data_IF_847033646682
#
_entry.id   IF_847033646682
#
_cell.length_a   1.000
_cell.length_b   1.000
_cell.length_c   1.000
_cell.angle_alpha   90.00
_cell.angle_beta   90.00
_cell.angle_gamma   90.00
#
_symmetry.space_group_name_H-M   'P 1'
#
loop_
_entity.id
_entity.type
_entity.pdbx_description
1 polymer ?
#
# COMPACT_ATOMS: atom_id res chain seq x y z
N UNK A 1 2.51 7.98 17.84
CA UNK A 1 1.64 6.74 17.20
C UNK A 1 2.22 5.67 17.50
N UNK A 2 1.62 4.39 17.88
CA UNK A 2 2.26 3.31 18.50
C UNK A 2 2.69 2.32 17.29
N UNK A 3 1.68 2.33 16.26
CA UNK A 3 1.64 1.46 14.85
C UNK A 3 3.05 2.13 14.19
N UNK A 4 2.77 3.15 13.91
CA UNK A 4 4.22 3.83 13.46
C UNK A 4 5.21 3.71 13.60
N UNK A 5 5.71 3.34 15.04
CA UNK A 5 7.04 2.82 15.64
C UNK A 5 7.78 1.38 15.22
N UNK A 6 6.68 0.33 15.18
CA UNK A 6 6.54 -0.69 15.10
C UNK A 6 6.58 -0.90 13.98
N UNK A 7 6.36 0.05 13.18
CA UNK A 7 6.03 -0.20 11.49
C UNK A 7 7.59 0.53 10.68
N UNK A 8 8.17 1.54 11.52
CA UNK A 8 9.14 1.71 11.29
C UNK A 8 10.65 0.86 11.68
N UNK A 9 10.45 0.30 12.64
CA UNK A 9 11.37 -0.77 13.20
C UNK A 9 11.25 -1.79 12.27
N UNK A 10 10.31 -2.55 11.85
CA UNK A 10 10.00 -3.40 10.80
C UNK A 10 10.65 -3.17 9.23
N UNK A 11 10.70 -1.99 8.90
CA UNK A 11 11.10 -1.12 7.54
C UNK A 11 12.80 -1.69 7.95
N UNK A 12 13.32 -1.21 9.12
CA UNK A 12 14.93 -1.06 9.23
C UNK A 12 15.32 -2.50 9.37
N UNK A 13 14.91 -3.07 9.76
CA UNK A 13 14.76 -4.73 9.76
C UNK A 13 14.88 -5.43 8.26
N UNK A 14 13.96 -4.70 7.65
CA UNK A 14 13.94 -5.69 6.00
C UNK A 14 14.83 -4.46 5.14
N UNK A 15 14.95 -3.40 5.45
CA UNK A 15 15.89 -2.74 4.73
C UNK A 15 14.96 -2.16 4.32
N UNK A 16 14.69 -0.75 3.96
CA UNK A 16 14.17 0.37 3.16
C UNK A 16 14.71 0.14 1.81
N UNK A 17 15.33 -0.46 1.11
CA UNK A 17 15.94 -0.84 -0.19
C UNK A 17 15.12 -2.00 -0.53
N UNK A 18 14.51 -2.83 0.13
CA UNK A 18 14.11 -3.83 0.21
C UNK A 18 12.03 -3.48 -0.04
N UNK A 19 12.14 -2.00 0.20
CA UNK A 19 10.24 -2.13 0.07
C UNK A 19 10.11 -1.01 -0.53
N UNK A 20 8.64 -1.22 -1.20
CA UNK A 20 8.24 -0.18 -2.40
C UNK A 20 6.86 -0.04 -1.72
N UNK A 21 6.45 1.15 -2.54
CA UNK A 21 5.22 1.97 -2.41
C UNK A 21 4.51 2.01 -3.85
N UNK A 22 3.33 2.00 -3.33
CA UNK A 22 2.66 2.41 -4.85
C UNK A 22 2.35 3.70 -5.20
N UNK A 23 1.94 4.21 -6.18
CA UNK A 23 2.01 5.32 -6.48
C UNK A 23 0.72 5.87 -5.53
N UNK A 24 -0.32 5.36 -5.81
CA UNK A 24 -1.73 5.74 -4.82
C UNK A 24 -1.36 5.56 -3.43
N UNK A 25 -0.47 4.85 -2.94
CA UNK A 25 -0.27 5.18 -1.36
C UNK A 25 0.44 6.04 -1.47
N UNK A 26 1.47 6.76 -2.58
CA UNK A 26 2.02 7.91 -2.05
C UNK A 26 0.99 9.01 -2.27
N UNK A 27 0.04 8.89 -2.85
CA UNK A 27 -0.57 10.13 -3.00
C UNK A 27 -1.53 10.04 -1.93
N UNK A 28 -1.86 8.85 -1.39
CA UNK A 28 -2.83 9.00 -0.41
C UNK A 28 -2.29 9.41 1.32
N UNK A 29 -0.63 9.24 1.21
CA UNK A 29 -0.13 9.60 2.14
C UNK A 29 0.13 11.20 2.03
N UNK A 30 0.40 11.96 1.12
CA UNK A 30 0.39 12.94 0.71
C UNK A 30 -0.79 13.93 1.01
N UNK A 31 -2.06 13.03 0.49
CA UNK A 31 -3.23 14.01 0.85
C UNK A 31 -3.17 14.22 2.73
N UNK A 32 -3.10 12.87 3.03
CA UNK A 32 -3.46 12.90 4.71
C UNK A 32 -2.19 14.15 5.27
N UNK A 33 -1.28 14.62 4.84
CA UNK A 33 -0.14 15.29 5.18
C UNK A 33 -0.74 16.48 4.77
N UNK A 34 -1.01 17.13 4.06
CA UNK A 34 -1.73 18.03 3.26
C UNK A 34 -2.72 18.90 4.35
N UNK A 35 -4.20 17.72 4.42
CA UNK A 35 -5.00 17.64 5.27
C UNK A 35 -4.97 18.05 6.70
N UNK A 36 -3.17 17.63 7.18
CA UNK A 36 -3.55 17.96 8.31
C UNK A 36 -3.19 19.57 8.67
N UNK A 37 -2.81 20.23 7.73
CA UNK A 37 -2.68 21.46 7.77
C UNK A 37 -1.12 21.75 8.36
N UNK A 38 -0.44 21.25 8.98
CA UNK A 38 1.30 21.23 9.77
C UNK A 38 2.18 21.26 8.38
N UNK A 39 2.76 21.45 8.54
CA UNK A 39 4.35 21.90 7.31
C UNK A 39 5.14 20.92 7.75
N UNK A 40 5.36 20.97 9.24
CA UNK A 40 6.49 19.44 9.52
C UNK A 40 5.59 18.45 9.00
N UNK A 41 4.26 17.67 9.23
CA UNK A 41 3.58 16.75 8.99
C UNK A 41 4.04 16.20 7.10
N UNK A 42 3.61 17.49 6.67
CA UNK A 42 3.98 17.32 4.97
C UNK A 42 5.44 17.29 4.83
N UNK A 43 6.49 17.51 5.31
CA UNK A 43 7.77 17.86 4.81
C UNK A 43 8.27 16.12 5.08
N UNK A 44 7.93 16.01 6.40
CA UNK A 44 8.09 14.58 7.22
C UNK A 44 7.72 13.33 5.82
N UNK A 45 6.56 13.60 5.40
CA UNK A 45 6.00 12.31 4.60
C UNK A 45 6.88 12.37 3.56
N UNK A 46 7.14 13.59 2.88
CA UNK A 46 8.05 13.55 1.32
C UNK A 46 9.09 13.23 1.76
N UNK A 47 9.58 13.35 3.03
CA UNK A 47 10.69 12.60 2.91
C UNK A 47 10.68 11.14 3.04
N UNK A 48 9.97 10.69 4.13
CA UNK A 48 9.14 9.46 4.04
C UNK A 48 8.99 8.80 2.70
N UNK A 49 8.49 9.47 1.63
CA UNK A 49 8.02 8.67 0.28
C UNK A 49 9.33 8.65 -0.72
N UNK A 50 10.11 9.52 -0.45
CA UNK A 50 11.96 9.44 -0.74
C UNK A 50 12.37 8.50 -0.81
N UNK A 51 12.43 7.68 0.46
CA UNK A 51 13.24 7.00 0.92
C UNK A 51 12.74 5.02 -0.06
N UNK A 52 11.54 5.61 -0.75
CA UNK A 52 11.03 4.30 -1.01
C UNK A 52 10.95 4.13 -3.11
N UNK A 53 11.13 3.18 -3.95
CA UNK A 53 10.95 2.56 -5.17
C UNK A 53 9.68 2.87 -5.42
N UNK A 54 9.15 3.69 -6.03
CA UNK A 54 8.01 3.51 -6.36
C UNK A 54 6.69 3.19 -7.72
N UNK A 55 6.13 2.08 -7.28
CA UNK A 55 5.53 1.09 -8.85
C UNK A 55 4.33 2.18 -9.37
N UNK A 56 4.79 2.36 -10.24
CA UNK A 56 3.85 3.20 -10.94
C UNK A 56 2.56 2.58 -11.26
N UNK A 57 1.51 3.73 -11.28
CA UNK A 57 0.04 2.80 -11.91
C UNK A 57 0.37 2.68 -13.14
N UNK A 58 0.61 3.04 -13.90
CA UNK A 58 0.84 2.62 -15.24
C UNK A 58 1.32 1.42 -15.54
N UNK A 59 1.45 0.54 -14.37
CA UNK A 59 2.68 -0.63 -15.23
C UNK A 59 1.42 -2.15 -14.67
N UNK A 60 0.51 -1.43 -13.81
CA UNK A 60 -0.68 -2.57 -13.66
C UNK A 60 -2.09 -1.96 -13.70
N UNK A 61 -2.19 -1.17 -14.85
CA UNK A 61 -3.82 -0.83 -15.25
C UNK A 61 -4.32 -2.07 -16.12
N UNK A 62 -3.69 -2.58 -16.38
CA UNK A 62 -5.15 -4.05 -17.16
C UNK A 62 -4.83 -5.18 -16.34
N UNK A 63 -4.26 -5.03 -15.35
CA UNK A 63 -4.51 -6.00 -14.12
C UNK A 63 -5.19 -5.49 -13.12
N UNK A 64 -5.29 -4.47 -12.88
CA UNK A 64 -6.31 -3.76 -11.86
C UNK A 64 -7.88 -3.92 -12.63
N UNK A 65 -7.57 -3.83 -13.78
CA UNK A 65 -9.18 -3.92 -14.64
C UNK A 65 -9.50 -5.01 -14.49
N UNK A 66 -8.54 -5.94 -15.15
CA UNK A 66 -9.09 -7.64 -14.73
C UNK A 66 -9.65 -8.18 -13.36
N UNK A 67 -8.94 -7.70 -12.42
CA UNK A 67 -8.87 -7.98 -11.18
C UNK A 67 -10.33 -7.39 -10.44
N UNK A 68 -10.38 -5.98 -10.55
CA UNK A 68 -11.91 -5.52 -10.78
C UNK A 68 -13.03 -6.30 -11.29
N UNK A 69 -13.03 -6.46 -12.78
CA UNK A 69 -14.22 -7.36 -12.96
C UNK A 69 -14.78 -8.79 -12.93
N UNK A 70 -13.19 -9.18 -11.84
CA UNK A 70 -13.08 -10.61 -11.47
C UNK A 70 -13.87 -10.34 -10.07
N UNK A 71 -13.95 -9.42 -9.06
CA UNK A 71 -14.09 -9.39 -7.96
C UNK A 71 -15.97 -8.74 -8.06
N UNK A 72 -16.26 -7.72 -9.33
CA UNK A 72 -17.11 -7.45 -9.11
C UNK A 72 -18.23 -8.54 -9.70
N UNK A 73 -17.64 -9.47 -10.29
CA UNK A 73 -18.97 -10.73 -10.84
C UNK A 73 -18.88 -11.43 -9.28
N UNK A 74 -17.75 -11.83 -9.12
CA UNK A 74 -18.09 -12.91 -7.60
C UNK A 74 -18.64 -11.74 -6.50
N UNK A 75 -18.98 -11.24 -6.50
CA UNK A 75 -19.96 -10.06 -5.53
C UNK A 75 -18.73 -9.44 -4.46
N UNK A 76 -17.57 -9.80 -5.19
CA UNK A 76 -16.95 -9.31 -3.89
C UNK A 76 -15.73 -7.95 -3.72
N UNK A 77 -16.40 -7.19 -3.94
CA UNK A 77 -16.09 -6.01 -4.78
C UNK A 77 -15.14 -5.47 -3.18
N UNK A 78 -13.55 -4.57 -3.77
CA UNK A 78 -13.20 -3.77 -2.15
C UNK A 78 -12.91 -2.26 -2.98
N UNK A 79 -12.66 -1.35 -1.96
CA UNK A 79 -12.32 -0.14 -2.67
C UNK A 79 -11.03 -0.11 -4.10
N UNK A 80 -11.18 0.75 -5.28
CA UNK A 80 -10.34 0.82 -6.46
C UNK A 80 -9.09 0.74 -6.19
N UNK A 81 -8.51 1.55 -5.16
CA UNK A 81 -7.44 2.09 -4.30
C UNK A 81 -6.57 0.94 -4.04
N UNK A 82 -7.41 -0.01 -3.40
CA UNK A 82 -7.00 -1.44 -3.14
C UNK A 82 -6.85 -2.16 -3.75
N UNK A 83 -7.39 -2.27 -4.85
CA UNK A 83 -7.16 -3.00 -5.60
C UNK A 83 -5.44 -2.66 -6.69
N UNK A 84 -5.87 -1.29 -6.78
CA UNK A 84 -4.29 -1.37 -7.45
C UNK A 84 -3.07 -1.06 -6.31
N UNK A 85 -3.37 -0.76 -5.46
CA UNK A 85 -2.29 -1.06 -4.18
C UNK A 85 -2.02 -2.96 -4.74
N UNK A 86 -2.83 -3.42 -4.07
CA UNK A 86 -2.38 -4.86 -3.83
C UNK A 86 -2.00 -5.99 -5.41
N UNK A 87 -2.78 -5.04 -6.02
CA UNK A 87 -2.15 -5.78 -7.61
C UNK A 87 -1.26 -5.35 -7.98
N UNK A 88 -0.33 -4.27 -7.80
CA UNK A 88 0.87 -3.80 -7.63
C UNK A 88 2.12 -4.78 -7.08
N UNK A 89 1.76 -5.12 -5.43
CA UNK A 89 1.99 -6.19 -4.84
C UNK A 89 2.25 -7.46 -5.86
N UNK A 90 1.10 -8.44 -5.99
CA UNK A 90 0.79 -8.87 -7.40
C UNK A 90 1.70 -9.32 -7.96
N UNK A 91 1.91 -8.38 -9.01
CA UNK A 91 2.30 -7.86 -10.16
C UNK A 91 4.43 -8.37 -10.07
N UNK A 92 4.51 -7.58 -9.16
CA UNK A 92 5.29 -8.14 -8.66
C UNK A 92 6.03 -8.67 -7.79
N UNK A 93 5.51 -9.57 -7.71
CA UNK A 93 5.93 -10.70 -6.43
C UNK A 93 6.15 -10.33 -5.52
N UNK A 94 5.58 -9.20 -4.93
CA UNK A 94 6.12 -8.92 -3.77
C UNK A 94 4.96 -9.13 -2.39
N UNK A 95 5.38 -8.96 -1.18
CA UNK A 95 4.46 -9.24 -0.22
C UNK A 95 3.70 -8.32 -0.41
N UNK A 96 2.87 -7.88 0.48
CA UNK A 96 1.92 -6.85 0.38
C UNK A 96 1.59 -6.34 2.26
N UNK A 97 2.30 -5.55 2.64
CA UNK A 97 2.12 -5.04 4.21
C UNK A 97 0.84 -4.34 4.51
N UNK A 98 0.02 -5.24 5.14
CA UNK A 98 -1.38 -4.00 5.58
C UNK A 98 -2.26 -4.63 6.93
N UNK A 99 -2.79 -3.57 7.61
CA UNK A 99 -3.85 -4.20 8.00
C UNK A 99 -5.08 -4.47 8.03
N UNK A 100 -5.26 -4.27 6.59
CA UNK A 100 -6.47 -4.29 5.97
C UNK A 100 -6.89 -6.06 5.35
N UNK A 101 -6.31 -7.17 6.16
CA UNK A 101 -6.35 -7.99 5.58
C UNK A 101 -7.63 -8.53 4.74
N UNK A 102 -8.87 -8.27 5.74
CA UNK A 102 -10.06 -8.80 5.43
C UNK A 102 -10.62 -8.39 3.86
N UNK A 103 -10.42 -7.41 3.15
CA UNK A 103 -10.41 -6.55 1.89
C UNK A 103 -9.34 -7.42 1.16
N UNK A 104 -8.68 -7.14 1.41
CA UNK A 104 -7.34 -7.16 0.49
C UNK A 104 -6.91 -8.61 0.18
N UNK A 105 -7.28 -9.63 0.98
CA UNK A 105 -7.22 -11.00 0.37
C UNK A 105 -8.23 -11.51 -0.33
N UNK A 106 -9.10 -10.75 -0.69
CA UNK A 106 -10.12 -11.22 -1.56
C UNK A 106 -9.37 -10.96 -3.18
N UNK A 107 -8.08 -10.53 -3.33
CA UNK A 107 -7.61 -10.22 -4.27
C UNK A 107 -6.37 -11.77 -4.87
N UNK A 108 -6.87 -11.85 -6.01
CA UNK A 108 -6.29 -13.30 -6.66
C UNK A 108 -4.64 -13.47 -6.18
N UNK A 109 -4.22 -14.69 -5.58
CA UNK A 109 -2.71 -14.74 -5.49
C UNK A 109 -1.83 -13.50 -4.61
N UNK A 110 -2.05 -12.54 -3.81
CA UNK A 110 -1.99 -11.72 -2.87
C UNK A 110 -0.99 -12.40 -1.69
N UNK A 111 0.19 -11.93 -1.36
CA UNK A 111 0.92 -12.51 -0.64
C UNK A 111 0.65 -11.63 0.91
N UNK A 112 0.03 -11.60 2.34
CA UNK A 112 -0.37 -10.97 2.80
C UNK A 112 0.45 -10.82 4.49
N UNK A 113 1.37 -9.70 4.31
CA UNK A 113 2.30 -9.73 5.95
C UNK A 113 1.19 -8.34 6.89
N UNK A 114 1.02 -9.07 8.24
CA UNK A 114 0.25 -7.97 9.01
C UNK A 114 1.25 -7.24 10.19
N UNK A 115 1.92 -6.21 10.07
CA UNK A 115 3.04 -5.52 10.68
C UNK A 115 2.67 -4.56 12.06
N UNK A 116 1.32 -4.77 11.82
CA UNK A 116 0.94 -4.10 12.91
C UNK A 116 0.34 -4.83 13.95
N UNK A 117 0.23 -5.25 14.91
CA UNK A 117 -0.28 -5.99 16.00
C UNK A 117 -1.53 -5.24 16.50
N UNK A 118 -2.81 -5.35 16.52
CA UNK A 118 -3.69 -5.13 17.10
C UNK A 118 -4.02 -6.18 18.20
N UNK A 119 -4.31 -5.44 19.74
CA UNK A 119 -4.81 -5.85 21.02
C UNK A 119 -5.87 -5.61 21.35
#
# INVERSE_FOLDING_TARGET
MKGKYELDKKIMQVGVENCYISEITAAELLYGAYHSKKERHISETKQFINEFAIIPITSIIDDFARQKDSLVTSGQTIDDFDIFIGMSAVKNNFVMVTDNVKHLSRISGIKIENWIERK
#
